data_IF_060831986148
#
_entry.id   IF_060831986148
#
_cell.length_a   1.000
_cell.length_b   1.000
_cell.length_c   1.000
_cell.angle_alpha   90.00
_cell.angle_beta   90.00
_cell.angle_gamma   90.00
#
_symmetry.space_group_name_H-M   'P 1'
#
loop_
_entity.id
_entity.type
_entity.pdbx_description
1 polymer ?
#
# COMPACT_ATOMS: atom_id res chain seq x y z
N UNK A 1 -2.27 -1.27 24.43
CA UNK A 1 -2.93 -2.70 24.27
C UNK A 1 -2.62 -2.39 22.55
N UNK A 2 -2.20 -2.34 21.49
CA UNK A 2 -2.02 -2.42 20.33
C UNK A 2 -2.87 -2.71 19.19
N UNK A 3 -3.76 -1.50 19.05
CA UNK A 3 -4.85 -1.74 18.24
C UNK A 3 -4.53 -0.33 16.76
N UNK A 4 -4.91 -1.46 15.49
CA UNK A 4 -5.35 -0.21 14.28
C UNK A 4 -6.85 -0.65 13.81
N UNK A 5 -7.28 0.14 13.71
CA UNK A 5 -8.56 0.35 13.41
C UNK A 5 -9.05 0.88 11.85
N UNK A 6 -9.91 0.61 11.43
CA UNK A 6 -10.38 0.91 9.66
C UNK A 6 -11.26 1.91 10.27
N UNK A 7 -11.55 2.72 9.25
CA UNK A 7 -12.75 3.76 8.92
C UNK A 7 -12.77 3.84 7.41
N UNK A 8 -14.15 4.43 7.07
CA UNK A 8 -14.70 4.89 6.03
C UNK A 8 -15.45 5.64 6.04
N UNK A 9 -15.14 7.30 5.62
CA UNK A 9 -15.83 8.17 5.49
C UNK A 9 -17.23 8.02 4.48
N UNK A 10 -17.11 7.22 3.95
CA UNK A 10 -18.76 6.73 2.62
C UNK A 10 -19.36 5.34 3.36
N UNK A 11 -19.21 5.38 4.48
CA UNK A 11 -19.99 4.13 5.48
C UNK A 11 -20.55 5.14 6.40
N UNK A 12 -22.09 4.40 6.74
CA UNK A 12 -22.51 4.60 8.43
C UNK A 12 -21.69 3.67 9.10
N UNK A 13 -20.73 3.11 9.08
CA UNK A 13 -20.61 1.79 10.29
C UNK A 13 -19.30 2.53 11.11
N UNK A 14 -19.78 2.21 12.13
CA UNK A 14 -18.42 2.57 13.48
C UNK A 14 -17.38 2.37 13.19
N UNK A 15 -15.93 2.82 13.10
CA UNK A 15 -14.81 2.52 13.22
C UNK A 15 -14.85 0.95 13.66
N UNK A 16 -14.22 -0.34 12.89
CA UNK A 16 -13.75 -1.47 13.21
C UNK A 16 -12.07 -2.09 13.31
N UNK A 17 -11.69 -2.74 14.93
CA UNK A 17 -10.93 -2.63 14.88
C UNK A 17 -10.38 -3.85 14.07
N UNK A 18 -9.39 -3.59 13.75
CA UNK A 18 -8.62 -4.99 12.31
C UNK A 18 -7.90 -5.97 13.11
N UNK A 19 -8.43 -7.11 13.03
CA UNK A 19 -7.58 -8.55 13.32
C UNK A 19 -5.86 -8.24 12.83
N UNK A 20 -5.25 -9.09 13.68
CA UNK A 20 -3.56 -9.51 13.21
C UNK A 20 -3.89 -10.11 11.65
N UNK A 21 -2.64 -9.89 10.26
CA UNK A 21 -3.25 -10.70 9.45
C UNK A 21 -2.69 -9.25 8.14
N UNK A 22 -2.90 -9.72 6.91
CA UNK A 22 -2.55 -8.95 5.82
C UNK A 22 -3.89 -7.91 5.59
N UNK A 23 -3.88 -6.85 5.20
CA UNK A 23 -5.40 -6.27 5.12
C UNK A 23 -4.43 -5.33 3.48
N UNK A 24 -5.84 -4.99 3.17
CA UNK A 24 -5.53 -4.16 1.77
C UNK A 24 -6.78 -2.62 1.54
N UNK A 25 -6.64 -1.87 0.98
CA UNK A 25 -7.45 -1.03 0.72
C UNK A 25 -6.99 -0.45 -1.07
N UNK A 26 -8.47 -0.72 -1.75
CA UNK A 26 -7.92 0.17 -2.86
C UNK A 26 -8.99 1.29 -2.80
N UNK A 27 -9.79 1.25 -4.16
CA UNK A 27 -10.40 2.35 -4.54
C UNK A 27 -12.11 2.00 -3.69
N UNK A 28 -12.32 0.71 -3.03
CA UNK A 28 -13.36 0.23 -2.30
C UNK A 28 -13.28 0.34 -0.83
N UNK A 29 -14.17 -0.48 -0.17
CA UNK A 29 -14.23 -0.81 1.39
C UNK A 29 -12.57 -1.21 1.45
N UNK A 30 -12.39 -1.69 2.97
CA UNK A 30 -11.35 -2.99 3.40
C UNK A 30 -11.64 -4.19 2.55
N UNK A 31 -10.24 -4.79 2.30
CA UNK A 31 -10.04 -6.13 1.65
C UNK A 31 -11.15 -6.77 0.57
N UNK A 32 -11.56 -5.14 -0.10
CA UNK A 32 -12.72 -5.83 -1.48
C UNK A 32 -11.53 -7.08 -2.28
N UNK A 33 -12.23 -7.74 -2.96
CA UNK A 33 -11.10 -8.89 -3.49
C UNK A 33 -11.22 -8.38 -4.95
N UNK A 34 -10.12 -7.06 -5.10
CA UNK A 34 -10.05 -6.66 -6.53
C UNK A 34 -8.67 -7.72 -6.85
N UNK A 35 -8.29 -7.77 -7.92
CA UNK A 35 -7.61 -8.73 -8.87
C UNK A 35 -5.91 -7.83 -8.17
N UNK A 36 -5.47 -6.94 -8.01
CA UNK A 36 -4.48 -6.24 -7.39
C UNK A 36 -4.62 -6.66 -6.00
N UNK A 37 -5.50 -6.45 -5.04
CA UNK A 37 -5.27 -6.46 -3.62
C UNK A 37 -5.07 -8.18 -3.50
N UNK A 38 -5.96 -8.81 -3.80
CA UNK A 38 -6.01 -9.93 -3.73
C UNK A 38 -4.46 -10.61 -3.82
N UNK A 39 -3.59 -10.53 -5.12
CA UNK A 39 -2.57 -10.83 -5.32
C UNK A 39 -1.39 -9.85 -4.46
N UNK A 40 -1.96 -8.54 -4.67
CA UNK A 40 -0.87 -7.79 -3.47
C UNK A 40 -0.80 -8.57 -1.68
N UNK A 41 -1.94 -8.88 -1.03
CA UNK A 41 -1.75 -9.28 -0.07
C UNK A 41 -1.73 -10.78 0.27
N UNK A 42 -1.95 -11.73 -1.28
CA UNK A 42 -1.05 -13.08 -1.07
C UNK A 42 0.31 -13.07 -1.22
N UNK A 43 1.26 -12.00 -2.11
CA UNK A 43 2.37 -12.16 -2.24
C UNK A 43 2.84 -11.08 -0.70
N UNK A 44 2.62 -10.34 -0.01
CA UNK A 44 2.88 -9.67 1.31
C UNK A 44 3.02 -10.96 2.36
N UNK A 45 1.86 -11.80 2.33
CA UNK A 45 1.64 -12.92 3.46
C UNK A 45 2.82 -13.63 2.86
N UNK A 46 3.32 -13.66 2.06
CA UNK A 46 4.55 -14.90 1.77
C UNK A 46 5.46 -14.00 1.90
N UNK A 47 6.03 -13.18 1.75
CA UNK A 47 6.99 -12.46 2.31
C UNK A 47 6.92 -12.23 3.60
N UNK A 48 6.12 -12.25 4.54
CA UNK A 48 6.15 -11.94 5.45
C UNK A 48 6.52 -13.00 6.01
N UNK A 49 6.36 -14.46 5.85
CA UNK A 49 6.33 -15.56 6.46
C UNK A 49 7.61 -16.21 6.39
N UNK A 50 8.30 -15.71 5.27
CA UNK A 50 9.86 -16.20 4.90
C UNK A 50 10.75 -15.13 5.67
N UNK A 51 10.13 -13.54 5.88
CA UNK A 51 11.31 -12.82 6.79
C UNK A 51 9.94 -11.76 7.34
N UNK A 52 9.66 -11.87 8.89
CA UNK A 52 8.73 -11.42 9.70
C UNK A 52 9.25 -9.59 9.68
N UNK A 53 10.38 -9.33 9.47
CA UNK A 53 10.65 -7.98 8.90
C UNK A 53 11.69 -7.66 8.11
N UNK A 54 10.99 -7.53 6.39
CA UNK A 54 11.61 -7.55 5.47
C UNK A 54 11.96 -6.52 5.54
N UNK A 55 13.17 -5.71 4.89
CA UNK A 55 13.56 -4.36 4.44
C UNK A 55 12.43 -3.41 3.65
N UNK A 56 12.21 -2.07 3.95
CA UNK A 56 11.12 -0.99 3.17
C UNK A 56 11.36 -1.08 2.05
N UNK A 57 12.48 -1.46 1.74
CA UNK A 57 12.86 -1.57 -0.30
C UNK A 57 12.12 -2.88 -0.52
N UNK A 58 12.30 -3.79 0.09
CA UNK A 58 10.97 -5.24 -0.48
C UNK A 58 10.02 -4.99 -0.57
N UNK A 59 9.17 -3.72 0.10
CA UNK A 59 7.61 -3.59 0.32
C UNK A 59 7.23 -2.83 -0.67
N UNK A 60 8.20 -1.38 -0.77
CA UNK A 60 8.17 -0.77 -1.73
C UNK A 60 8.27 -1.57 -3.36
N UNK A 61 9.04 -2.61 -3.55
CA UNK A 61 9.00 -3.35 -4.82
C UNK A 61 8.05 -4.00 -4.91
N UNK A 62 7.38 -4.56 -3.66
CA UNK A 62 6.00 -5.73 -3.87
C UNK A 62 4.90 -5.10 -4.56
N UNK A 63 5.13 -3.22 -3.95
CA UNK A 63 3.68 -2.14 -4.61
C UNK A 63 3.71 -1.99 -6.35
N UNK A 64 5.50 -1.89 -6.61
CA UNK A 64 5.84 -1.71 -8.33
C UNK A 64 5.59 -2.60 -9.03
N UNK A 65 4.44 -3.17 -9.39
CA UNK A 65 3.66 -4.37 -10.19
C UNK A 65 2.84 -4.07 -11.06
N UNK A 66 3.32 -3.36 -12.33
CA UNK A 66 2.50 -2.98 -13.41
C UNK A 66 1.75 -4.04 -13.96
N UNK A 67 1.33 -5.60 -13.49
CA UNK A 67 0.31 -6.32 -14.00
C UNK A 67 -0.73 -5.95 -14.07
N UNK A 68 -1.62 -6.05 -15.07
CA UNK A 68 -3.23 -5.67 -15.03
C UNK A 68 -3.59 -6.94 -14.41
N UNK A 69 -5.02 -6.73 -14.43
CA UNK A 69 -6.09 -7.77 -14.11
C UNK A 69 -6.57 -8.33 -16.04
N UNK A 70 -6.53 -9.75 -16.06
CA UNK A 70 -7.68 -9.97 -17.30
C UNK A 70 -9.11 -9.30 -17.44
N UNK A 71 -9.37 -9.22 -18.30
CA UNK A 71 -10.87 -8.34 -18.47
C UNK A 71 -11.96 -8.93 -17.84
N UNK A 72 -12.31 -10.34 -17.91
CA UNK A 72 -13.18 -10.77 -16.64
C UNK A 72 -13.14 -11.07 -15.60
N UNK A 73 -12.06 -10.25 -15.17
CA UNK A 73 -12.10 -10.48 -13.51
C UNK A 73 -12.02 -9.06 -12.88
N UNK A 74 -11.92 -8.05 -14.14
CA UNK A 74 -12.34 -6.63 -13.79
C UNK A 74 -13.27 -6.19 -13.03
N UNK A 75 -13.15 -5.13 -12.11
CA UNK A 75 -14.26 -4.66 -11.16
C UNK A 75 -15.41 -4.31 -11.51
N UNK A 76 -15.93 -3.74 -13.08
CA UNK A 76 -17.04 -3.62 -13.58
C UNK A 76 -17.68 -1.81 -12.93
N UNK A 77 -16.86 -1.00 -12.76
CA UNK A 77 -17.04 0.04 -11.83
C UNK A 77 -17.62 0.86 -12.66
N UNK A 78 -17.76 0.73 -13.88
CA UNK A 78 -18.80 1.63 -14.80
C UNK A 78 -17.93 2.83 -15.24
N UNK A 79 -16.22 2.88 -15.61
CA UNK A 79 -15.38 3.43 -16.27
C UNK A 79 -15.36 2.63 -17.71
N UNK A 80 -15.18 3.52 -18.84
CA UNK A 80 -14.36 2.63 -20.35
C UNK A 80 -13.40 1.08 -19.65
N UNK A 81 -13.63 0.69 -20.18
CA UNK A 81 -12.70 -0.72 -20.31
C UNK A 81 -11.31 -0.15 -19.96
N UNK A 82 -10.62 0.38 -21.10
CA UNK A 82 -9.45 0.17 -21.18
C UNK A 82 -9.09 1.12 -19.86
N UNK A 83 -9.33 2.17 -19.39
CA UNK A 83 -9.07 2.79 -18.52
C UNK A 83 -9.28 1.53 -16.66
N UNK A 84 -10.65 0.80 -16.92
CA UNK A 84 -10.51 -0.28 -15.80
C UNK A 84 -9.52 -1.19 -15.94
N UNK A 85 -8.88 -1.52 -17.07
CA UNK A 85 -7.99 -2.61 -17.61
C UNK A 85 -6.65 -1.78 -16.95
N UNK A 86 -6.21 -0.63 -17.16
CA UNK A 86 -5.07 0.25 -16.48
C UNK A 86 -5.11 0.34 -15.14
N UNK A 87 -6.22 0.58 -14.73
CA UNK A 87 -6.20 1.31 -12.86
C UNK A 87 -6.23 -0.70 -12.14
N UNK A 88 -6.40 -1.72 -13.09
CA UNK A 88 -6.51 -2.92 -12.69
C UNK A 88 -4.76 -3.22 -12.00
N UNK A 89 -3.74 -2.32 -12.35
CA UNK A 89 -1.92 -2.26 -11.71
C UNK A 89 -2.18 -2.17 -10.77
N UNK A 90 -1.66 -2.73 -9.33
CA UNK A 90 -1.14 -1.95 -8.52
C UNK A 90 0.05 -0.63 -8.41
N UNK A 91 0.90 -0.91 -9.61
CA UNK A 91 1.81 0.63 -10.15
C UNK A 91 1.18 0.90 -12.11
N UNK A 92 0.48 1.95 -11.41
CA UNK A 92 -0.26 2.16 -12.88
C UNK A 92 0.83 3.15 -13.53
N UNK A 93 1.39 2.35 -15.02
CA UNK A 93 1.69 3.44 -15.78
C UNK A 93 1.10 3.83 -17.08
N UNK A 94 0.83 4.62 -17.38
CA UNK A 94 -0.06 5.20 -18.55
C UNK A 94 0.28 6.68 -18.78
N UNK A 95 0.37 7.02 -20.17
CA UNK A 95 0.63 8.23 -20.71
C UNK A 95 0.84 9.48 -19.90
N UNK A 96 -1.08 9.47 -19.35
CA UNK A 96 -1.12 10.66 -19.00
C UNK A 96 -1.94 10.21 -17.23
N UNK A 97 -1.80 9.58 -17.02
CA UNK A 97 -2.13 8.81 -15.32
C UNK A 97 -0.77 7.76 -14.71
N UNK A 98 -0.89 7.92 -13.79
CA UNK A 98 0.05 6.86 -13.08
C UNK A 98 -0.04 6.80 -11.59
N UNK A 99 0.83 6.35 -10.91
CA UNK A 99 1.70 5.96 -9.95
C UNK A 99 2.57 6.98 -9.56
N UNK A 100 2.49 8.10 -8.76
CA UNK A 100 3.60 8.85 -8.67
C UNK A 100 4.43 8.60 -7.58
N UNK A 101 4.37 7.68 -6.70
CA UNK A 101 5.24 7.26 -5.47
C UNK A 101 4.68 6.11 -4.59
N UNK A 102 5.74 5.38 -3.89
CA UNK A 102 4.96 4.38 -2.97
C UNK A 102 5.68 4.75 -2.41
N UNK A 103 5.51 4.30 -0.65
CA UNK A 103 5.67 4.30 0.83
C UNK A 103 5.52 3.30 1.48
N UNK A 104 6.28 3.04 1.99
CA UNK A 104 6.61 1.94 3.24
C UNK A 104 6.64 2.52 4.87
N UNK A 105 5.93 1.82 5.29
CA UNK A 105 6.28 2.29 6.73
C UNK A 105 6.03 0.85 7.70
N UNK A 106 7.27 0.83 8.58
CA UNK A 106 7.31 -0.25 10.19
C UNK A 106 6.99 0.76 11.07
N UNK A 107 6.13 0.00 11.96
CA UNK A 107 6.42 0.73 13.31
C UNK A 107 6.40 -0.98 14.11
N UNK A 108 7.25 -0.97 14.83
CA UNK A 108 7.80 -1.72 15.85
C UNK A 108 7.70 -0.90 17.12
N UNK A 109 7.26 -1.60 18.12
CA UNK A 109 6.88 -1.25 19.89
C UNK A 109 7.40 -2.36 20.51
N UNK A 110 8.04 -1.85 21.48
CA UNK A 110 8.26 -2.46 22.80
C UNK A 110 6.92 -2.38 24.14
N UNK A 111 7.92 -2.33 25.58
CA UNK A 111 7.05 -1.92 26.79
C UNK A 111 7.24 -0.54 26.55
N UNK A 112 9.07 0.19 26.31
CA UNK A 112 9.28 1.67 26.56
C UNK A 112 9.37 2.19 25.08
N UNK A 113 9.29 2.20 24.41
CA UNK A 113 9.38 3.00 23.19
C UNK A 113 8.24 2.37 21.57
N UNK A 114 8.23 2.76 20.72
CA UNK A 114 7.75 2.60 19.26
C UNK A 114 8.45 3.30 18.77
N UNK A 115 9.51 2.29 17.55
CA UNK A 115 10.18 2.71 16.18
C UNK A 115 9.06 2.77 15.01
N UNK A 116 9.82 3.67 14.53
CA UNK A 116 8.92 4.04 13.03
C UNK A 116 9.83 4.10 11.93
N UNK A 117 10.00 3.44 11.11
CA UNK A 117 10.65 3.46 9.80
C UNK A 117 9.91 3.79 8.43
N UNK A 118 10.22 4.41 7.65
CA UNK A 118 9.70 5.30 6.51
C UNK A 118 10.64 5.00 5.58
N UNK A 119 10.31 4.56 4.19
CA UNK A 119 11.00 4.71 3.21
C UNK A 119 9.97 4.90 1.61
N UNK A 120 10.42 6.02 0.97
CA UNK A 120 9.67 6.45 0.05
C UNK A 120 10.52 6.64 -1.59
N UNK A 121 9.84 5.96 -2.29
CA UNK A 121 10.69 6.25 -3.68
C UNK A 121 9.59 7.00 -4.35
N UNK A 122 9.82 7.68 -5.06
CA UNK A 122 9.25 8.83 -5.70
C UNK A 122 9.16 8.54 -6.85
N UNK A 123 8.12 8.77 -8.27
CA UNK A 123 8.19 8.92 -9.14
C UNK A 123 8.22 10.05 -9.85
N UNK A 124 8.27 11.22 -9.46
CA UNK A 124 7.78 12.88 -9.64
C UNK A 124 8.95 13.41 -8.98
N UNK A 125 9.36 14.59 -9.53
CA UNK A 125 10.88 15.48 -9.20
C UNK A 125 10.13 16.54 -8.69
N UNK A 126 8.57 16.41 -8.34
CA UNK A 126 7.92 17.82 -8.29
C UNK A 126 7.43 18.33 -9.72
N UNK A 127 8.17 18.35 -10.92
CA UNK A 127 8.02 19.50 -11.74
C UNK A 127 6.54 18.29 -12.63
N UNK A 128 5.45 17.82 -11.90
CA UNK A 128 4.45 17.21 -12.18
C UNK A 128 4.89 16.35 -13.97
N UNK A 129 6.50 16.22 -13.86
CA UNK A 129 6.53 15.05 -14.85
C UNK A 129 6.95 13.64 -14.23
N UNK A 130 6.81 12.83 -14.86
CA UNK A 130 7.10 11.38 -14.68
C UNK A 130 8.42 11.20 -14.99
N UNK A 131 9.61 11.41 -14.17
CA UNK A 131 10.91 10.93 -14.38
C UNK A 131 11.27 9.51 -14.32
N UNK A 132 12.47 9.28 -14.36
CA UNK A 132 12.68 7.54 -13.92
C UNK A 132 12.02 7.34 -13.14
N UNK A 133 11.19 5.76 -13.16
CA UNK A 133 10.61 5.43 -12.50
C UNK A 133 11.63 5.06 -10.96
N UNK A 134 11.46 5.47 -9.78
CA UNK A 134 12.27 5.44 -8.50
C UNK A 134 13.30 6.36 -8.97
N UNK A 135 13.77 7.17 -9.66
CA UNK A 135 15.11 8.36 -9.41
C UNK A 135 14.77 8.89 -7.77
N UNK A 136 13.86 8.93 -7.15
CA UNK A 136 13.64 9.72 -6.03
C UNK A 136 13.23 8.81 -4.34
N UNK A 137 14.23 8.45 -4.18
CA UNK A 137 14.60 7.66 -2.87
C UNK A 137 14.54 8.72 -1.21
N UNK A 138 13.79 8.24 -0.70
CA UNK A 138 14.14 8.97 0.57
C UNK A 138 13.79 8.47 1.82
N UNK A 139 14.79 7.99 3.07
CA UNK A 139 13.84 7.71 4.32
C UNK A 139 14.43 7.71 5.37
N UNK A 140 14.20 7.98 6.11
CA UNK A 140 14.16 8.54 7.77
C UNK A 140 13.53 7.06 9.17
N UNK A 141 14.03 7.41 9.92
CA UNK A 141 13.62 6.61 10.66
C UNK A 141 13.50 8.01 12.46
N UNK A 142 12.24 7.38 13.35
CA UNK A 142 12.49 8.13 14.73
C UNK A 142 11.85 7.06 15.55
N UNK A 143 12.16 7.16 17.08
CA UNK A 143 11.33 7.21 17.99
C UNK A 143 10.39 7.54 19.33
N UNK A 144 9.81 7.11 19.26
CA UNK A 144 8.65 7.61 20.18
C UNK A 144 8.81 6.92 21.86
N UNK A 145 8.41 8.09 22.79
CA UNK A 145 8.56 7.17 24.03
C UNK A 145 6.81 6.90 24.42
N UNK A 146 7.15 5.65 24.58
CA UNK A 146 5.67 5.85 25.47
C UNK A 146 5.19 6.37 26.49
N UNK A 147 4.57 7.42 26.58
CA UNK A 147 3.92 7.24 28.14
C UNK A 147 3.30 6.23 28.61
N UNK A 148 3.99 5.52 29.84
CA UNK A 148 3.22 4.46 30.43
C UNK A 148 2.51 5.59 31.26
N UNK A 149 0.73 5.22 31.16
CA UNK A 149 -0.17 5.49 32.12
C UNK A 149 0.04 4.47 33.44
#
# INVERSE_FOLDING_TARGET
RRELAWYCNRSNAAPALLTPGTHGISNAVLDTPWPKLVRKRAELSALLTRNSMPPLERLIDLMRDPRVAPDDELPATGIPLERERALSAAFIETPEYGTRGTTALRVVANAEMISVAVAERSDDNGSHRIVRPGDFERSFAFNVERQIA
#
